data_IF_652477847545
#
_entry.id   IF_652477847545
#
_cell.length_a   1.000
_cell.length_b   1.000
_cell.length_c   1.000
_cell.angle_alpha   90.00
_cell.angle_beta   90.00
_cell.angle_gamma   90.00
#
_symmetry.space_group_name_H-M   'P 1'
#
loop_
_entity.id
_entity.type
_entity.pdbx_description
1 polymer ?
#
# COMPACT_ATOMS: atom_id res chain seq x y z
N UNK A 1 19.91 -0.98 -8.19
CA UNK A 1 19.60 0.28 -7.32
C UNK A 1 20.79 0.86 -6.65
N UNK A 2 21.42 1.98 -6.80
CA UNK A 2 22.27 2.45 -5.92
C UNK A 2 21.97 2.52 -4.21
N UNK A 3 22.69 2.09 -3.61
CA UNK A 3 22.17 2.10 -2.02
C UNK A 3 22.21 3.60 -1.64
N UNK A 4 20.71 4.00 -1.15
CA UNK A 4 20.87 5.44 -0.80
C UNK A 4 22.05 5.51 0.58
N UNK A 5 22.27 6.65 0.30
CA UNK A 5 23.83 6.92 1.24
C UNK A 5 22.99 7.62 2.18
N UNK A 6 23.12 7.11 3.38
CA UNK A 6 22.51 7.49 4.85
C UNK A 6 23.62 8.31 5.34
N UNK A 7 23.13 9.67 4.81
CA UNK A 7 23.63 10.92 5.74
C UNK A 7 23.28 10.78 7.17
N UNK A 8 23.52 10.51 7.89
CA UNK A 8 23.56 10.22 9.63
C UNK A 8 23.20 11.31 10.19
N UNK A 9 24.49 12.59 9.61
CA UNK A 9 24.14 14.51 10.16
C UNK A 9 22.58 14.87 9.50
N UNK A 10 22.07 14.30 8.51
CA UNK A 10 20.96 14.88 7.61
C UNK A 10 19.44 14.15 7.77
N UNK A 11 19.78 12.80 8.38
CA UNK A 11 18.44 12.37 8.58
C UNK A 11 16.76 12.73 8.47
N UNK A 12 17.41 13.73 9.70
CA UNK A 12 15.49 14.68 9.98
C UNK A 12 15.13 15.63 8.94
N UNK A 13 16.01 15.58 8.06
CA UNK A 13 15.77 16.54 6.39
C UNK A 13 15.23 15.79 5.34
N UNK A 14 15.47 14.46 5.19
CA UNK A 14 15.19 12.99 4.49
C UNK A 14 13.58 13.02 4.35
N UNK A 15 12.64 13.12 3.28
CA UNK A 15 11.71 12.51 2.70
C UNK A 15 11.65 10.70 3.05
N UNK A 16 10.82 10.53 3.49
CA UNK A 16 10.57 8.79 3.39
C UNK A 16 10.01 8.69 1.79
N UNK A 17 10.91 7.90 0.97
CA UNK A 17 10.47 7.32 -0.18
C UNK A 17 9.62 6.04 -0.11
N UNK A 18 7.78 5.94 -0.64
CA UNK A 18 7.63 5.06 -0.25
C UNK A 18 7.34 3.74 -1.76
N UNK A 19 7.40 2.67 -1.68
CA UNK A 19 6.62 1.91 -2.79
C UNK A 19 5.26 1.70 -2.49
N UNK A 20 4.09 1.74 -4.06
CA UNK A 20 2.75 1.63 -4.06
C UNK A 20 3.04 -0.19 -4.75
N UNK A 21 2.47 -0.92 -3.78
CA UNK A 21 2.61 -2.31 -3.25
C UNK A 21 1.63 -2.89 -4.52
N UNK A 22 0.54 -2.34 -4.96
CA UNK A 22 -0.25 -2.57 -5.91
C UNK A 22 0.16 -3.17 -7.35
N UNK A 23 1.18 -2.50 -7.68
CA UNK A 23 1.81 -3.11 -8.94
C UNK A 23 2.37 -4.20 -8.94
N UNK A 24 2.94 -5.67 -7.80
CA UNK A 24 2.69 -6.30 -7.39
C UNK A 24 2.09 -6.95 -6.83
N UNK A 25 0.82 -6.86 -6.98
CA UNK A 25 -0.39 -7.54 -6.52
C UNK A 25 -0.34 -9.48 -6.68
N UNK A 26 -0.03 -9.67 -7.72
CA UNK A 26 0.82 -10.90 -7.67
C UNK A 26 1.19 -11.58 -6.23
N UNK A 27 1.73 -10.93 -6.01
CA UNK A 27 2.77 -11.40 -4.59
C UNK A 27 2.26 -11.41 -3.12
N UNK A 28 2.62 -11.96 -2.62
CA UNK A 28 1.94 -12.03 -1.15
C UNK A 28 2.98 -10.55 -0.38
N UNK A 29 2.41 -9.98 0.80
CA UNK A 29 2.79 -8.55 1.58
C UNK A 29 3.90 -9.13 2.17
N UNK A 30 4.34 -10.16 2.16
CA UNK A 30 5.71 -10.34 2.72
C UNK A 30 6.65 -10.49 1.63
N UNK A 31 6.59 -10.87 0.64
CA UNK A 31 7.16 -11.05 -0.19
C UNK A 31 7.71 -9.60 -1.47
N UNK A 32 6.30 -8.70 -0.78
CA UNK A 32 6.58 -7.72 -2.07
C UNK A 32 7.12 -6.65 -0.42
N UNK A 33 7.02 -6.47 0.58
CA UNK A 33 8.07 -5.92 1.55
C UNK A 33 10.06 -6.34 1.57
N UNK A 34 9.69 -7.51 1.41
CA UNK A 34 11.29 -7.87 1.19
C UNK A 34 11.70 -6.76 -0.10
N UNK A 35 10.97 -7.40 -0.83
CA UNK A 35 11.59 -6.50 -2.43
C UNK A 35 11.27 -5.03 -2.30
N UNK A 36 10.65 -4.13 -1.97
CA UNK A 36 10.58 -3.30 -1.35
C UNK A 36 11.88 -2.75 -0.80
N UNK A 37 12.64 -3.36 0.38
CA UNK A 37 13.48 -3.40 1.01
C UNK A 37 14.82 -3.39 0.49
N UNK A 38 14.61 -4.43 -0.54
CA UNK A 38 15.92 -4.42 -0.99
C UNK A 38 16.30 -3.51 -2.19
N UNK A 39 14.97 -2.82 -2.95
CA UNK A 39 15.10 -1.58 -3.83
C UNK A 39 15.66 -0.34 -2.78
N UNK A 40 16.33 -0.29 -1.52
CA UNK A 40 16.09 0.65 -0.78
C UNK A 40 15.12 1.63 -0.62
N UNK A 41 13.67 1.45 -0.25
CA UNK A 41 12.59 2.11 -0.09
C UNK A 41 12.46 2.23 1.76
N UNK A 42 11.99 3.62 1.76
CA UNK A 42 11.64 3.70 3.16
C UNK A 42 10.31 3.52 4.30
N UNK A 43 9.44 3.08 3.45
CA UNK A 43 8.22 2.66 3.05
C UNK A 43 7.62 1.95 1.86
N UNK A 44 6.53 1.85 2.25
CA UNK A 44 5.33 1.38 1.78
C UNK A 44 3.97 1.69 1.88
N UNK A 45 2.91 2.26 0.86
CA UNK A 45 1.46 2.27 0.45
C UNK A 45 1.39 0.70 -0.17
N UNK A 46 0.42 0.58 0.84
CA UNK A 46 -0.33 -1.02 0.75
C UNK A 46 -1.53 -0.81 -0.16
N UNK A 47 -1.71 -1.76 -0.56
CA UNK A 47 -2.80 -1.80 -1.82
C UNK A 47 -3.93 -2.59 -1.01
N UNK A 48 -5.33 -2.01 -1.11
CA UNK A 48 -6.27 -2.57 -0.31
C UNK A 48 -7.07 -3.74 -1.40
N UNK A 49 -6.49 -4.25 -1.61
CA UNK A 49 -7.04 -5.70 -2.31
C UNK A 49 -5.61 -6.89 -2.33
N UNK A 50 -6.14 -8.09 -2.87
CA UNK A 50 -5.40 -8.94 -2.97
C UNK A 50 -4.89 -9.51 -1.36
N UNK A 51 -3.88 -9.90 -1.25
CA UNK A 51 -3.45 -10.33 0.04
C UNK A 51 -2.92 -9.08 0.33
N UNK A 52 -2.79 -7.98 -0.07
CA UNK A 52 -2.07 -7.00 0.75
C UNK A 52 -3.03 -6.30 2.20
N UNK A 53 -4.18 -5.88 1.47
CA UNK A 53 -5.09 -5.68 2.30
C UNK A 53 -6.64 -5.44 2.53
N UNK A 54 -7.24 -6.60 3.18
CA UNK A 54 -8.43 -6.64 3.40
C UNK A 54 -9.13 -5.48 4.00
N UNK A 55 -10.00 -4.95 3.28
CA UNK A 55 -10.20 -3.45 4.28
C UNK A 55 -11.57 -3.69 4.88
N UNK A 56 -12.62 -4.69 4.73
CA UNK A 56 -13.28 -5.05 5.78
C UNK A 56 -13.02 -6.06 6.63
N UNK A 57 -12.16 -6.47 6.53
CA UNK A 57 -11.30 -7.23 7.96
C UNK A 57 -10.53 -6.60 8.34
N UNK A 58 -9.94 -5.58 8.04
CA UNK A 58 -9.12 -4.86 8.82
C UNK A 58 -10.14 -3.52 9.76
N UNK A 59 -11.11 -3.64 9.39
CA UNK A 59 -12.01 -2.67 9.84
C UNK A 59 -12.72 -3.20 11.16
N UNK A 60 -12.82 -4.76 11.24
CA UNK A 60 -13.61 -5.72 12.36
C UNK A 60 -12.52 -6.51 12.63
N UNK A 61 -11.63 -6.73 12.52
CA UNK A 61 -10.21 -7.60 13.00
C UNK A 61 -9.26 -6.69 13.34
N UNK A 62 -9.17 -6.31 14.54
CA UNK A 62 -8.01 -5.71 15.06
C UNK A 62 -6.33 -6.43 14.88
N UNK A 63 -6.49 -8.08 15.41
CA UNK A 63 -5.36 -8.59 15.44
C UNK A 63 -4.75 -9.15 13.73
N UNK A 64 -5.82 -9.14 12.74
CA UNK A 64 -6.04 -8.68 11.41
C UNK A 64 -5.15 -7.14 10.64
N UNK A 65 -5.40 -6.50 11.46
CA UNK A 65 -5.01 -4.86 10.84
C UNK A 65 -3.50 -4.76 11.24
N UNK A 66 -3.19 -5.16 12.52
CA UNK A 66 -2.19 -5.17 13.26
C UNK A 66 -1.26 -6.06 12.63
N UNK A 67 -1.40 -7.21 12.05
CA UNK A 67 -0.69 -8.08 11.33
C UNK A 67 -0.70 -7.14 9.88
N UNK A 68 -0.95 -6.68 9.02
CA UNK A 68 -0.69 -5.86 7.80
C UNK A 68 0.39 -4.42 8.28
N UNK A 69 0.46 -4.41 9.32
CA UNK A 69 1.51 -3.29 10.14
C UNK A 69 2.56 -3.36 10.25
N UNK A 70 2.43 -4.93 11.02
CA UNK A 70 3.81 -5.41 11.41
C UNK A 70 4.55 -6.28 10.51
N UNK A 71 4.40 -6.90 9.29
CA UNK A 71 4.94 -7.50 8.21
C UNK A 71 5.77 -6.38 7.67
N UNK A 72 5.25 -5.50 7.30
CA UNK A 72 6.19 -4.16 6.70
C UNK A 72 7.53 -3.82 7.77
N UNK A 73 7.00 -3.54 8.81
CA UNK A 73 7.46 -3.12 10.03
C UNK A 73 8.70 -4.08 10.06
N UNK A 74 8.76 -5.35 10.21
CA UNK A 74 9.45 -6.90 10.64
C UNK A 74 10.77 -6.80 8.98
N UNK A 75 10.54 -6.12 8.02
CA UNK A 75 11.71 -5.58 6.90
C UNK A 75 12.01 -3.86 6.88
N UNK A 76 11.72 -3.28 8.69
CA UNK A 76 11.76 -2.17 8.44
C UNK A 76 11.74 -0.91 7.60
N UNK A 77 10.45 -1.26 7.29
CA UNK A 77 9.63 -0.37 6.30
C UNK A 77 8.37 0.09 7.21
N UNK A 78 8.18 1.66 6.65
CA UNK A 78 7.13 2.23 7.36
C UNK A 78 5.89 1.87 6.58
N UNK A 79 4.82 2.08 6.99
CA UNK A 79 3.62 2.41 5.96
C UNK A 79 3.04 3.44 6.57
N UNK A 80 2.84 4.25 5.62
CA UNK A 80 2.34 5.67 5.64
C UNK A 80 1.18 6.14 4.71
N UNK A 81 0.77 5.31 3.70
CA UNK A 81 -0.59 5.14 2.72
C UNK A 81 -1.11 3.97 2.60
N UNK A 82 -2.40 3.81 3.01
CA UNK A 82 -3.01 2.99 1.86
C UNK A 82 -3.86 3.74 0.49
N UNK A 83 -4.06 2.89 0.00
CA UNK A 83 -4.74 3.12 -1.54
C UNK A 83 -5.69 2.14 -1.71
N UNK A 84 -7.18 2.66 -1.94
CA UNK A 84 -8.11 1.97 -1.56
C UNK A 84 -8.74 2.69 -3.13
N UNK A 85 -8.73 2.86 -4.27
CA UNK A 85 -9.32 3.16 -5.34
C UNK A 85 -10.10 2.69 -5.89
N UNK A 86 -10.94 1.52 -4.95
CA UNK A 86 -11.77 0.22 -5.81
C UNK A 86 -13.09 0.60 -4.89
N UNK A 87 -13.10 1.78 -3.78
CA UNK A 87 -13.82 2.27 -3.04
C UNK A 87 -13.73 4.05 -3.41
N UNK A 88 -15.42 4.59 -3.37
CA UNK A 88 -15.51 5.92 -3.55
C UNK A 88 -14.76 6.41 -5.14
N UNK A 89 -15.20 5.79 -6.24
CA UNK A 89 -14.86 5.51 -7.32
C UNK A 89 -16.00 6.75 -8.10
N UNK A 90 -15.43 7.74 -9.30
CA UNK A 90 -16.25 8.81 -9.63
C UNK A 90 -17.04 9.54 -9.23
N UNK A 91 -16.78 10.09 -7.93
CA UNK A 91 -17.19 10.98 -6.95
C UNK A 91 -17.95 11.90 -7.54
N UNK A 92 -17.30 12.84 -8.51
CA UNK A 92 -17.54 14.36 -9.20
C UNK A 92 -18.13 13.70 -10.71
N UNK A 93 -18.48 12.37 -10.89
CA UNK A 93 -19.14 12.01 -12.10
C UNK A 93 -20.70 11.95 -11.96
N UNK A 94 -21.42 12.58 -12.84
CA UNK A 94 -22.87 11.81 -13.39
C UNK A 94 -22.77 10.46 -13.63
N UNK A 95 -22.96 9.11 -12.75
CA UNK A 95 -22.90 7.67 -13.06
C UNK A 95 -23.76 7.53 -14.42
N UNK A 96 -23.11 6.62 -15.14
CA UNK A 96 -23.75 6.36 -16.58
C UNK A 96 -22.88 4.98 -17.16
N UNK A 97 -23.54 4.47 -18.46
CA UNK A 97 -23.20 3.29 -18.54
C UNK A 97 -21.70 3.33 -18.58
N UNK A 98 -20.77 4.40 -18.77
CA UNK A 98 -19.06 4.06 -19.34
C UNK A 98 -18.61 3.77 -18.06
N UNK A 99 -19.26 3.76 -16.49
CA UNK A 99 -18.75 3.72 -15.57
C UNK A 99 -19.06 1.95 -14.96
N UNK A 100 -19.86 1.20 -15.44
CA UNK A 100 -19.86 0.10 -15.41
C UNK A 100 -18.55 -1.28 -15.63
N UNK A 101 -17.71 -0.48 -16.99
CA UNK A 101 -16.83 -1.29 -16.82
C UNK A 101 -15.54 -1.05 -15.95
N UNK A 102 -15.70 0.20 -15.22
CA UNK A 102 -14.40 0.48 -14.06
C UNK A 102 -15.27 0.06 -12.86
N UNK A 103 -16.14 0.21 -12.34
CA UNK A 103 -16.92 -0.36 -11.03
C UNK A 103 -17.22 -1.59 -10.97
N UNK A 104 -15.39 -2.11 -10.90
CA UNK A 104 -15.37 -4.13 -10.44
C UNK A 104 -15.87 -4.09 -8.90
N UNK A 105 -16.37 -3.28 -8.14
CA UNK A 105 -17.00 -3.30 -6.98
C UNK A 105 -18.74 -2.97 -6.78
N UNK A 106 -19.17 -2.96 -7.44
CA UNK A 106 -20.82 -2.26 -7.48
C UNK A 106 -21.11 -1.20 -6.74
N UNK A 107 -19.96 -0.34 -6.12
CA UNK A 107 -20.39 0.53 -5.53
C UNK A 107 -20.31 1.83 -5.79
N UNK A 108 -20.40 2.09 -7.16
CA UNK A 108 -20.62 3.45 -7.45
C UNK A 108 -22.35 3.38 -7.87
#
# INVERSE_FOLDING_TARGET
>A
MAARIKNEGSVAMSRPVTLFTGQWADLKLEEMCKKAKEFGYDGVELACWVDHVDVERAATDKTYAASRKEIPATYGLKVLAISNHLAGQCVCDEIDERHKSIDTSGRI
#
